data_IF_694548557014
#
_entry.id   IF_694548557014
#
_cell.length_a   1.000
_cell.length_b   1.000
_cell.length_c   1.000
_cell.angle_alpha   90.00
_cell.angle_beta   90.00
_cell.angle_gamma   90.00
#
_symmetry.space_group_name_H-M   'P 1'
#
loop_
_entity.id
_entity.type
_entity.pdbx_description
1 polymer ?
#
# COMPACT_ATOMS: atom_id res chain seq x y z
N UNK A 1 12.08 -8.39 5.90
CA UNK A 1 11.42 -7.95 7.10
C UNK A 1 12.18 -8.27 8.15
N UNK A 2 12.06 -6.75 8.73
CA UNK A 2 12.57 -6.53 10.27
C UNK A 2 11.27 -6.42 10.97
N UNK A 3 11.40 -7.13 12.47
CA UNK A 3 10.40 -7.31 13.62
C UNK A 3 10.95 -6.67 14.96
N UNK A 4 9.84 -6.47 15.45
CA UNK A 4 10.11 -5.79 16.62
C UNK A 4 11.06 -6.93 18.04
N UNK A 5 10.55 -8.54 17.86
CA UNK A 5 11.04 -9.46 18.28
C UNK A 5 12.41 -9.40 17.97
N UNK A 6 12.62 -9.34 16.32
CA UNK A 6 14.52 -9.57 15.98
C UNK A 6 15.33 -8.09 16.58
N UNK A 7 14.82 -7.23 16.73
CA UNK A 7 15.47 -5.88 17.34
C UNK A 7 15.47 -6.03 18.87
N UNK A 8 14.16 -6.60 19.65
CA UNK A 8 14.58 -6.92 20.93
C UNK A 8 15.65 -7.94 21.47
N UNK A 9 15.98 -9.02 20.25
CA UNK A 9 16.90 -10.17 20.63
C UNK A 9 18.26 -9.50 20.05
N UNK A 10 18.35 -8.19 19.42
CA UNK A 10 19.74 -8.29 18.75
C UNK A 10 19.99 -8.70 17.92
N UNK A 11 19.42 -9.56 17.16
CA UNK A 11 19.84 -9.88 15.58
C UNK A 11 19.94 -9.19 14.69
N UNK A 12 19.31 -7.34 14.68
CA UNK A 12 18.94 -6.50 13.70
C UNK A 12 18.90 -5.29 14.81
N UNK A 13 19.82 -4.33 14.05
CA UNK A 13 19.97 -3.16 14.73
C UNK A 13 19.25 -1.58 14.37
N UNK A 14 18.10 -2.20 12.91
CA UNK A 14 17.20 -1.20 12.88
C UNK A 14 15.82 -1.49 12.11
N UNK A 15 15.08 -0.43 12.26
CA UNK A 15 13.41 -0.94 11.71
C UNK A 15 12.78 -0.23 10.86
N UNK A 16 13.14 -1.10 9.59
CA UNK A 16 12.84 -0.98 8.29
C UNK A 16 11.87 -2.16 7.48
N UNK A 17 10.97 -1.61 7.12
CA UNK A 17 9.71 -2.64 6.80
C UNK A 17 8.81 -1.85 5.77
N UNK A 18 9.03 -1.81 4.47
CA UNK A 18 7.83 -1.64 3.47
C UNK A 18 6.69 -2.37 3.66
N UNK A 19 5.61 -1.41 3.88
CA UNK A 19 4.25 -2.23 4.35
C UNK A 19 4.04 -3.60 3.85
N UNK A 20 3.92 -4.06 5.76
CA UNK A 20 3.56 -5.29 5.79
C UNK A 20 2.35 -4.85 6.77
N UNK A 21 0.88 -4.41 6.24
CA UNK A 21 -0.39 -4.25 7.16
C UNK A 21 -0.58 -6.08 7.75
N UNK A 22 -0.43 -5.85 9.28
CA UNK A 22 -1.21 -6.97 9.97
C UNK A 22 -0.46 -7.75 10.38
N UNK A 23 -0.47 -7.91 11.96
CA UNK A 23 -0.72 -9.50 13.07
C UNK A 23 -0.80 -8.84 14.29
N UNK A 24 -1.76 -8.02 15.02
CA UNK A 24 -1.82 -7.38 16.50
C UNK A 24 -3.60 -6.71 16.29
N UNK A 25 -4.47 -7.49 17.24
CA UNK A 25 -4.45 -7.90 18.46
C UNK A 25 -5.99 -9.22 18.76
N UNK A 26 -6.15 -9.62 18.21
CA UNK A 26 -7.07 -10.37 18.98
C UNK A 26 -6.28 -11.95 19.33
N UNK A 27 -6.63 -11.72 20.88
CA UNK A 27 -6.39 -12.41 21.72
C UNK A 27 -4.63 -12.68 22.28
N UNK A 28 -3.87 -11.02 22.39
CA UNK A 28 -2.78 -11.36 22.88
C UNK A 28 -1.88 -12.17 21.90
N UNK A 29 -1.71 -12.46 20.93
CA UNK A 29 -0.45 -13.12 19.80
C UNK A 29 -0.73 -12.45 18.71
N UNK A 30 0.82 -12.24 18.46
CA UNK A 30 1.30 -11.72 17.60
C UNK A 30 1.14 -12.63 16.45
N UNK A 31 0.89 -13.01 14.99
CA UNK A 31 1.44 -14.04 13.82
C UNK A 31 2.31 -12.99 12.75
N UNK A 32 3.04 -13.93 12.15
CA UNK A 32 3.95 -12.94 11.17
C UNK A 32 4.07 -14.14 10.32
N UNK A 33 3.71 -14.15 9.20
CA UNK A 33 4.52 -14.53 8.03
C UNK A 33 5.73 -13.93 7.31
N UNK A 34 6.12 -15.36 6.75
CA UNK A 34 7.76 -13.95 7.16
C UNK A 34 8.28 -15.43 5.99
N UNK A 35 8.53 -14.50 4.76
CA UNK A 35 9.23 -14.71 3.57
C UNK A 35 10.47 -14.16 3.90
N UNK A 36 11.58 -15.54 3.79
CA UNK A 36 13.01 -15.28 3.77
C UNK A 36 13.63 -15.24 4.89
N UNK A 37 13.13 -15.74 6.37
CA UNK A 37 14.17 -16.28 7.16
C UNK A 37 14.91 -17.31 7.44
N UNK A 38 16.59 -17.24 7.70
CA UNK A 38 16.99 -18.29 7.44
C UNK A 38 17.01 -19.03 8.97
N UNK A 39 16.74 -20.26 8.43
CA UNK A 39 15.92 -21.46 9.21
C UNK A 39 16.94 -21.24 11.18
N UNK A 40 18.02 -21.30 11.39
CA UNK A 40 18.63 -20.89 12.29
C UNK A 40 18.39 -20.12 13.23
N UNK A 41 17.44 -19.09 13.41
CA UNK A 41 17.48 -17.86 13.99
C UNK A 41 15.68 -18.20 14.64
N UNK A 42 14.91 -18.74 13.94
CA UNK A 42 13.84 -19.25 14.09
C UNK A 42 13.41 -19.54 15.78
N UNK A 43 13.95 -19.94 15.96
CA UNK A 43 14.03 -21.19 17.91
C UNK A 43 13.92 -19.19 18.91
N UNK A 44 15.09 -18.53 18.55
CA UNK A 44 14.68 -17.84 19.54
C UNK A 44 14.02 -16.26 19.45
N UNK A 45 13.67 -15.78 18.30
CA UNK A 45 12.29 -14.77 17.81
C UNK A 45 10.90 -15.66 18.45
N UNK A 46 11.22 -16.89 18.36
CA UNK A 46 9.78 -17.94 18.94
C UNK A 46 9.96 -17.78 20.89
N UNK A 47 11.13 -17.46 21.39
CA UNK A 47 10.91 -17.58 22.31
C UNK A 47 11.13 -15.86 23.15
N UNK A 48 10.82 -14.94 21.82
CA UNK A 48 11.03 -13.52 22.21
C UNK A 48 9.18 -13.13 21.92
N UNK A 49 8.44 -14.39 21.87
CA UNK A 49 7.02 -14.39 21.66
C UNK A 49 6.31 -14.68 20.71
N UNK A 50 7.02 -14.19 19.44
CA UNK A 50 6.21 -14.26 18.01
C UNK A 50 5.49 -15.64 17.50
N UNK A 51 5.00 -16.06 17.02
CA UNK A 51 4.13 -17.61 16.19
C UNK A 51 4.87 -16.94 15.04
N UNK A 52 5.55 -18.12 14.35
CA UNK A 52 6.04 -17.97 13.41
C UNK A 52 4.98 -19.37 13.07
N UNK A 53 4.46 -18.48 11.63
CA UNK A 53 3.96 -19.71 10.54
C UNK A 53 4.56 -20.16 10.10
N UNK A 54 5.16 -21.07 9.23
CA UNK A 54 6.15 -21.49 8.19
C UNK A 54 4.93 -21.57 7.21
N UNK A 55 5.23 -21.12 5.95
CA UNK A 55 4.87 -20.89 4.33
C UNK A 55 4.59 -22.25 3.86
N UNK A 56 3.07 -22.79 3.77
CA UNK A 56 2.76 -23.72 3.40
C UNK A 56 2.77 -24.34 2.03
N UNK A 57 4.53 -24.52 1.82
CA UNK A 57 5.33 -25.04 0.58
C UNK A 57 4.45 -24.32 -0.57
N UNK A 58 4.89 -23.54 -1.22
CA UNK A 58 5.02 -22.68 -2.74
C UNK A 58 6.05 -22.00 -3.57
N UNK A 59 7.19 -22.15 -2.48
CA UNK A 59 8.52 -21.78 -3.02
C UNK A 59 9.13 -22.71 -2.54
N UNK A 60 9.18 -23.87 -3.21
CA UNK A 60 10.46 -24.86 -3.41
C UNK A 60 11.17 -24.54 -4.25
N UNK A 61 12.43 -23.76 -4.66
CA UNK A 61 13.06 -23.29 -5.77
C UNK A 61 12.79 -24.75 -6.59
N UNK A 62 13.48 -24.37 -8.15
CA UNK A 62 13.86 -25.74 -9.08
C UNK A 62 14.22 -26.82 -8.67
N UNK A 63 15.92 -26.18 -8.00
CA UNK A 63 16.50 -26.99 -7.12
C UNK A 63 16.70 -28.09 -6.43
N UNK A 64 15.44 -27.93 -5.39
CA UNK A 64 15.11 -28.77 -4.08
C UNK A 64 14.23 -29.79 -4.54
N UNK A 65 13.72 -29.40 -5.64
CA UNK A 65 12.70 -30.72 -5.70
C UNK A 65 13.66 -31.96 -6.80
N UNK A 66 14.41 -31.63 -7.12
CA UNK A 66 15.09 -32.30 -8.17
C UNK A 66 16.07 -32.82 -8.03
N UNK A 67 16.46 -32.84 -6.26
CA UNK A 67 17.35 -33.42 -5.52
C UNK A 67 16.81 -34.51 -4.58
N UNK A 68 15.81 -34.68 -4.31
CA UNK A 68 15.23 -35.64 -3.48
C UNK A 68 14.84 -37.21 -4.47
N UNK A 69 15.33 -38.11 -3.52
CA UNK A 69 15.42 -39.22 -4.16
C UNK A 69 14.16 -39.70 -4.08
N UNK A 70 13.63 -40.70 -4.75
CA UNK A 70 12.61 -41.00 -5.24
C UNK A 70 11.50 -41.99 -4.32
N UNK A 71 12.39 -42.63 -3.39
CA UNK A 71 11.56 -43.39 -2.48
C UNK A 71 11.39 -42.60 -1.09
N UNK A 72 11.33 -41.53 -1.22
CA UNK A 72 11.18 -40.18 -0.17
C UNK A 72 9.76 -39.51 -0.24
N UNK A 73 9.31 -39.72 -1.89
CA UNK A 73 7.85 -38.86 -2.08
C UNK A 73 6.74 -39.13 -1.37
N UNK A 74 6.80 -40.34 -1.41
CA UNK A 74 5.44 -41.12 -0.51
C UNK A 74 5.16 -40.96 0.59
N UNK A 75 6.22 -40.59 1.29
CA UNK A 75 6.09 -41.10 2.77
C UNK A 75 5.57 -39.68 3.79
N UNK A 76 5.97 -38.26 2.80
CA UNK A 76 5.98 -37.41 2.78
C UNK A 76 4.44 -36.70 2.61
N UNK A 77 3.54 -37.28 1.74
CA UNK A 77 2.37 -36.52 1.48
C UNK A 77 1.43 -37.35 2.26
N UNK A 78 1.98 -38.76 3.11
CA UNK A 78 0.97 -39.83 3.62
C UNK A 78 0.58 -39.02 5.11
N UNK A 79 1.51 -38.71 5.80
CA UNK A 79 1.78 -38.07 7.38
C UNK A 79 0.73 -36.99 7.59
N UNK A 80 1.13 -36.11 6.59
CA UNK A 80 0.39 -34.56 6.84
C UNK A 80 -1.26 -34.90 6.22
N UNK A 81 -1.82 -35.96 5.91
CA UNK A 81 -3.21 -36.35 5.68
C UNK A 81 -4.13 -36.76 6.88
N UNK A 82 -3.03 -37.26 7.92
CA UNK A 82 -4.00 -38.26 9.22
C UNK A 82 -3.53 -37.21 10.28
N UNK A 83 -2.84 -35.66 10.36
CA UNK A 83 -2.75 -34.75 11.65
C UNK A 83 -4.34 -33.70 11.22
N UNK A 84 -5.29 -33.91 10.65
CA UNK A 84 -6.15 -33.11 10.27
C UNK A 84 -7.43 -33.60 11.03
N UNK A 85 -7.73 -34.73 11.42
CA UNK A 85 -8.74 -35.75 11.79
C UNK A 85 -8.81 -35.95 13.07
N UNK A 86 -8.16 -35.19 14.38
CA UNK A 86 -8.10 -35.42 15.55
C UNK A 86 -8.81 -33.73 16.45
N UNK A 87 -10.02 -34.08 16.64
CA UNK A 87 -10.27 -33.06 17.82
C UNK A 87 -10.28 -33.50 19.26
N UNK A 88 -9.87 -32.59 20.11
CA UNK A 88 -9.53 -32.67 21.17
C UNK A 88 -8.17 -33.14 21.85
N UNK A 89 -7.09 -32.84 22.54
CA UNK A 89 -7.02 -32.66 23.42
C UNK A 89 -5.52 -31.81 23.85
N UNK A 90 -5.30 -30.99 24.65
CA UNK A 90 -4.16 -30.81 26.28
C UNK A 90 -2.60 -31.09 25.21
N UNK A 91 -2.13 -29.64 24.73
CA UNK A 91 -0.58 -29.18 24.99
C UNK A 91 0.44 -30.11 24.12
N UNK A 92 0.94 -30.13 23.31
CA UNK A 92 2.10 -30.95 22.46
C UNK A 92 2.99 -30.16 22.07
N UNK A 93 4.26 -30.57 22.60
CA UNK A 93 5.32 -29.88 22.13
C UNK A 93 5.94 -30.65 20.87
N UNK A 94 6.56 -29.92 20.10
CA UNK A 94 6.71 -30.50 18.75
C UNK A 94 8.42 -30.36 19.37
N UNK A 95 8.94 -31.80 19.02
CA UNK A 95 10.68 -32.33 19.00
C UNK A 95 10.91 -32.44 17.52
N UNK A 96 11.43 -31.69 16.79
CA UNK A 96 11.86 -32.27 15.53
C UNK A 96 13.27 -32.59 15.71
N UNK A 97 13.66 -34.15 15.51
CA UNK A 97 15.09 -34.87 15.85
C UNK A 97 15.98 -34.41 14.92
N UNK A 98 17.20 -33.87 15.16
CA UNK A 98 18.44 -33.84 14.35
C UNK A 98 19.01 -35.13 14.10
N UNK A 99 18.59 -35.81 13.00
CA UNK A 99 19.20 -37.02 12.30
C UNK A 99 18.98 -36.62 11.02
N UNK A 100 19.67 -35.38 10.38
CA UNK A 100 19.96 -36.06 8.62
C UNK A 100 20.88 -35.00 8.39
N UNK A 101 22.23 -35.00 8.66
CA UNK A 101 23.33 -33.84 8.12
C UNK A 101 24.60 -34.61 8.90
N UNK A 102 24.76 -35.99 8.65
CA UNK A 102 26.77 -36.47 8.73
C UNK A 102 27.12 -36.79 7.28
N UNK A 103 28.12 -35.69 7.21
CA UNK A 103 28.88 -35.67 5.80
C UNK A 103 29.54 -34.55 5.86
N UNK A 104 30.77 -34.63 6.01
CA UNK A 104 31.59 -34.01 6.56
C UNK A 104 32.47 -33.40 5.40
N UNK A 105 32.88 -32.29 5.09
CA UNK A 105 34.02 -32.12 4.54
C UNK A 105 34.51 -30.71 4.93
N UNK A 106 36.10 -30.98 5.49
CA UNK A 106 37.11 -30.12 6.10
C UNK A 106 37.29 -28.98 5.01
N UNK A 107 37.29 -27.56 4.83
CA UNK A 107 38.70 -27.07 4.55
C UNK A 107 38.87 -26.10 5.28
N UNK A 108 40.32 -25.20 5.38
CA UNK A 108 40.98 -24.60 6.58
C UNK A 108 41.04 -23.50 6.27
N UNK A 109 41.29 -22.44 6.89
CA UNK A 109 41.33 -20.97 7.59
C UNK A 109 42.31 -20.50 6.61
N UNK A 110 41.40 -19.39 5.77
CA UNK A 110 42.57 -17.94 5.32
C UNK A 110 41.95 -16.88 5.29
N UNK A 111 42.96 -15.79 5.90
CA UNK A 111 43.35 -14.91 5.71
C UNK A 111 42.14 -13.59 5.60
N UNK A 112 42.66 -12.35 6.40
CA UNK A 112 41.75 -11.10 6.33
C UNK A 112 42.38 -10.47 5.16
N UNK A 113 41.79 -10.40 4.52
CA UNK A 113 42.04 -9.23 3.01
C UNK A 113 41.18 -7.90 2.98
N UNK A 114 41.29 -6.62 3.31
CA UNK A 114 40.87 -5.25 3.10
C UNK A 114 40.86 -5.53 1.86
N UNK A 115 40.14 -4.50 1.05
CA UNK A 115 39.37 -4.41 -0.02
C UNK A 115 38.27 -3.47 -0.90
N UNK A 116 38.51 -2.56 -0.84
CA UNK A 116 37.70 -1.07 -0.45
C UNK A 116 37.43 -1.36 -2.19
N UNK A 117 36.42 -1.45 -2.78
CA UNK A 117 36.30 -1.15 -4.80
C UNK A 117 34.60 -1.06 -4.97
N UNK A 118 34.36 0.25 -5.18
CA UNK A 118 33.36 0.80 -5.43
C UNK A 118 33.46 0.35 -7.33
N UNK A 119 32.12 -0.17 -7.38
CA UNK A 119 32.12 -0.43 -9.17
C UNK A 119 31.45 0.99 -9.27
N UNK A 120 31.95 1.72 -10.10
CA UNK A 120 31.48 2.70 -10.75
C UNK A 120 32.65 2.60 -12.10
N UNK A 121 31.85 2.99 -13.44
CA UNK A 121 32.20 3.17 -14.56
C UNK A 121 32.58 1.95 -15.76
N UNK A 122 31.67 1.95 -16.77
CA UNK A 122 31.93 1.49 -17.89
C UNK A 122 31.11 2.61 -18.93
N UNK A 123 32.44 3.17 -19.77
CA UNK A 123 31.97 4.20 -20.80
C UNK A 123 31.06 3.76 -21.91
N UNK A 124 30.47 4.07 -22.59
CA UNK A 124 29.60 4.11 -23.68
C UNK A 124 30.05 5.30 -24.84
N UNK A 125 30.67 5.43 -25.91
CA UNK A 125 31.28 6.72 -26.90
C UNK A 125 30.10 6.71 -27.66
N UNK A 126 29.60 8.59 -27.80
CA UNK A 126 28.65 8.70 -28.67
C UNK A 126 29.51 9.05 -29.90
N UNK A 127 28.97 8.78 -31.04
CA UNK A 127 29.30 9.57 -32.58
C UNK A 127 28.68 10.96 -32.44
N UNK A 128 29.38 11.88 -32.83
CA UNK A 128 28.30 13.45 -33.27
C UNK A 128 27.37 13.02 -34.53
N UNK A 129 26.18 13.89 -33.88
CA UNK A 129 26.35 14.74 -35.42
C UNK A 129 25.03 15.54 -35.35
N UNK A 130 25.50 16.54 -35.26
CA UNK A 130 24.87 18.11 -35.83
C UNK A 130 23.53 18.76 -35.16
N UNK A 131 23.20 19.42 -34.89
CA UNK A 131 21.63 20.78 -34.43
C UNK A 131 21.65 21.15 -35.52
N UNK A 132 20.22 20.69 -35.26
CA UNK A 132 18.94 22.10 -36.15
C UNK A 132 18.06 22.17 -35.17
N UNK A 133 17.76 23.86 -34.97
CA UNK A 133 16.97 24.43 -34.01
C UNK A 133 15.48 24.86 -35.18
N UNK A 134 14.46 23.96 -35.16
CA UNK A 134 12.78 24.71 -35.71
C UNK A 134 11.93 24.46 -34.91
N UNK A 135 11.54 25.81 -34.18
CA UNK A 135 10.35 25.96 -33.54
C UNK A 135 9.11 26.07 -35.19
N UNK A 136 8.69 25.35 -34.69
CA UNK A 136 7.03 25.48 -35.55
C UNK A 136 5.88 25.15 -34.49
N UNK A 137 4.84 26.08 -34.46
CA UNK A 137 3.34 26.40 -33.74
C UNK A 137 2.64 26.05 -35.32
N UNK A 138 1.46 25.79 -34.92
CA UNK A 138 0.68 25.08 -35.52
C UNK A 138 0.20 24.72 -37.16
N UNK A 139 -0.72 23.95 -37.07
CA UNK A 139 -1.79 23.13 -37.93
C UNK A 139 -2.50 21.71 -38.35
N UNK A 140 -3.39 21.64 -38.00
CA UNK A 140 -4.59 20.40 -37.83
C UNK A 140 -4.22 19.66 -38.85
N UNK A 141 -3.39 18.72 -38.57
CA UNK A 141 -3.35 17.51 -39.32
C UNK A 141 -4.38 16.69 -39.32
N UNK A 142 -4.97 15.77 -39.26
CA UNK A 142 -5.60 14.34 -39.70
C UNK A 142 -4.48 13.65 -39.85
N UNK A 143 -4.52 13.25 -38.74
CA UNK A 143 -3.64 11.69 -38.60
C UNK A 143 -4.60 10.61 -38.24
N UNK A 144 -3.85 9.34 -38.81
CA UNK A 144 -5.10 8.64 -38.86
C UNK A 144 -4.76 7.95 -37.08
N UNK A 145 -5.90 7.73 -36.66
CA UNK A 145 -5.89 6.41 -35.09
C UNK A 145 -4.52 5.28 -35.34
N UNK A 146 -3.64 5.36 -35.30
CA UNK A 146 -2.73 4.28 -34.51
C UNK A 146 -3.24 3.98 -33.20
N UNK A 147 -4.08 3.03 -33.47
CA UNK A 147 -4.66 2.38 -32.39
C UNK A 147 -3.07 1.83 -31.69
N UNK A 148 -3.08 2.43 -30.13
CA UNK A 148 -2.03 1.54 -29.11
C UNK A 148 -1.87 0.63 -29.63
N UNK A 149 -0.89 -0.22 -29.14
CA UNK A 149 -0.86 -1.75 -29.08
C UNK A 149 -1.56 -2.18 -28.19
N UNK A 150 -2.18 -4.10 -28.22
CA UNK A 150 -3.27 -4.30 -27.58
C UNK A 150 -3.13 -4.29 -26.25
N UNK A 151 -1.60 -4.30 -26.43
CA UNK A 151 -1.01 -4.44 -24.69
C UNK A 151 -0.59 -2.91 -23.93
N UNK A 152 -1.61 -2.15 -24.78
CA UNK A 152 -1.63 -0.47 -23.90
C UNK A 152 -2.51 -0.33 -24.00
N UNK A 153 -3.88 -0.94 -24.23
CA UNK A 153 -5.00 -0.51 -24.07
C UNK A 153 -5.26 -0.71 -22.82
N UNK A 154 -6.46 -0.20 -22.30
CA UNK A 154 -7.01 -0.22 -21.05
C UNK A 154 -8.20 -1.16 -21.35
N UNK A 155 -7.79 -2.31 -20.17
CA UNK A 155 -9.06 -3.24 -20.20
C UNK A 155 -9.80 -3.46 -19.10
N UNK A 156 -10.74 -2.14 -19.03
CA UNK A 156 -12.17 -1.72 -18.79
C UNK A 156 -12.66 -3.07 -18.16
N UNK A 157 -13.66 -3.73 -19.19
CA UNK A 157 -14.27 -5.12 -18.72
C UNK A 157 -13.81 -5.80 -17.54
N UNK A 158 -12.61 -6.71 -18.34
CA UNK A 158 -12.02 -7.40 -17.00
C UNK A 158 -11.92 -6.69 -15.57
N UNK A 159 -11.77 -5.71 -15.63
CA UNK A 159 -11.27 -4.42 -14.32
C UNK A 159 -12.34 -4.48 -13.32
N UNK A 160 -13.55 -3.81 -14.38
CA UNK A 160 -14.70 -4.17 -13.53
C UNK A 160 -15.26 -5.71 -13.12
N UNK A 161 -15.51 -6.49 -13.49
CA UNK A 161 -15.48 -8.10 -13.46
C UNK A 161 -14.19 -8.45 -11.84
N UNK A 162 -13.29 -8.23 -12.20
CA UNK A 162 -12.22 -8.72 -11.37
C UNK A 162 -12.70 -7.88 -9.66
N UNK A 163 -13.19 -6.63 -10.04
CA UNK A 163 -13.62 -6.08 -8.52
C UNK A 163 -15.00 -6.18 -7.98
N UNK A 164 -15.99 -6.95 -9.07
CA UNK A 164 -17.20 -7.53 -8.93
C UNK A 164 -17.23 -8.72 -8.12
N UNK A 165 -16.03 -9.73 -8.53
CA UNK A 165 -15.15 -11.29 -8.09
C UNK A 165 -14.82 -11.00 -6.62
N UNK A 166 -14.28 -9.99 -5.63
CA UNK A 166 -13.75 -9.66 -4.78
C UNK A 166 -13.99 -10.24 -3.42
N UNK A 167 -15.55 -10.08 -3.75
CA UNK A 167 -16.56 -10.45 -2.69
C UNK A 167 -16.79 -12.10 -2.62
N UNK A 168 -16.94 -12.89 -3.77
CA UNK A 168 -17.31 -13.98 -4.14
C UNK A 168 -16.89 -14.91 -3.54
N UNK A 169 -15.42 -15.21 -3.11
CA UNK A 169 -14.50 -16.23 -3.07
C UNK A 169 -14.21 -16.32 -1.49
N UNK A 170 -15.62 -16.22 -0.88
CA UNK A 170 -15.66 -16.63 0.93
C UNK A 170 -15.32 -18.06 0.85
N UNK A 171 -14.78 -18.98 -0.35
CA UNK A 171 -14.40 -20.50 0.46
C UNK A 171 -12.90 -20.50 0.23
N UNK A 172 -12.19 -19.24 0.09
CA UNK A 172 -10.82 -19.36 -0.24
C UNK A 172 -9.96 -18.75 1.10
N UNK A 173 -9.08 -19.23 1.23
CA UNK A 173 -8.27 -18.68 2.69
C UNK A 173 -7.95 -17.40 2.74
N UNK A 174 -7.62 -17.02 1.34
CA UNK A 174 -6.88 -15.49 0.78
C UNK A 174 -8.00 -14.71 0.82
N UNK A 175 -9.22 -14.80 0.62
CA UNK A 175 -10.55 -13.88 1.03
C UNK A 175 -10.46 -13.55 2.46
N UNK A 176 -10.34 -14.57 3.37
CA UNK A 176 -9.97 -13.86 4.87
C UNK A 176 -8.75 -13.60 5.92
N UNK A 177 -7.58 -13.67 5.01
CA UNK A 177 -6.37 -13.58 4.95
C UNK A 177 -6.43 -11.65 5.19
N UNK A 178 -7.79 -11.16 3.73
CA UNK A 178 -7.62 -10.07 3.96
C UNK A 178 -8.90 -9.17 4.47
N UNK A 179 -9.46 -9.97 5.40
CA UNK A 179 -10.50 -9.16 6.20
C UNK A 179 -9.79 -8.08 6.81
N UNK A 180 -9.05 -7.81 7.77
CA UNK A 180 -8.27 -6.65 8.04
C UNK A 180 -8.69 -5.72 7.26
N UNK A 181 -8.43 -5.75 6.06
CA UNK A 181 -8.31 -4.14 4.56
C UNK A 181 -9.93 -4.19 3.89
N UNK A 182 -10.83 -4.95 4.49
CA UNK A 182 -12.13 -5.37 3.62
C UNK A 182 -12.80 -3.52 3.13
N UNK A 183 -12.75 -2.98 4.22
CA UNK A 183 -13.58 -1.35 3.94
C UNK A 183 -12.64 -1.24 3.28
N UNK A 184 -11.50 -0.86 3.46
CA UNK A 184 -10.63 -0.27 2.54
C UNK A 184 -10.65 -0.82 0.77
N UNK A 185 -10.29 -1.73 1.08
CA UNK A 185 -10.84 -2.87 -0.32
C UNK A 185 -11.89 -2.28 -0.91
N UNK A 186 -13.09 -2.19 -0.43
CA UNK A 186 -14.44 -1.93 -0.85
C UNK A 186 -14.40 -0.15 -1.16
N UNK A 187 -13.58 0.34 -0.90
CA UNK A 187 -13.48 1.86 -1.01
C UNK A 187 -12.57 1.47 -2.27
N UNK A 188 -11.11 1.45 -2.53
CA UNK A 188 -10.14 1.33 -3.56
C UNK A 188 -11.20 0.47 -4.64
N UNK A 189 -12.22 -0.82 -4.48
CA UNK A 189 -12.39 -1.36 -5.44
C UNK A 189 -13.70 0.00 -6.16
N UNK A 190 -14.74 1.00 -5.20
CA UNK A 190 -15.25 1.58 -5.81
C UNK A 190 -14.89 2.70 -6.16
N UNK A 191 -13.61 3.61 -5.67
CA UNK A 191 -12.92 4.33 -6.17
C UNK A 191 -12.94 4.10 -7.94
N UNK A 192 -12.07 2.84 -7.88
CA UNK A 192 -11.77 2.17 -9.29
C UNK A 192 -12.84 2.32 -10.54
N UNK A 193 -13.94 1.93 -9.98
CA UNK A 193 -15.24 2.00 -10.55
C UNK A 193 -15.61 3.14 -11.31
N UNK A 194 -15.72 4.49 -10.26
CA UNK A 194 -16.11 5.55 -10.69
C UNK A 194 -14.97 5.80 -11.50
N UNK A 195 -13.71 5.75 -11.80
CA UNK A 195 -13.08 6.30 -12.28
C UNK A 195 -13.33 5.64 -13.73
N UNK A 196 -13.69 4.15 -13.64
CA UNK A 196 -14.24 3.83 -15.29
C UNK A 196 -15.32 3.83 -15.62
N UNK A 197 -15.78 4.98 -14.98
CA UNK A 197 -17.19 5.07 -15.67
C UNK A 197 -18.49 4.39 -15.12
N UNK A 198 -18.31 3.67 -14.17
CA UNK A 198 -18.88 2.20 -13.69
C UNK A 198 -19.41 2.82 -12.17
N UNK A 199 -19.84 3.68 -11.63
CA UNK A 199 -20.44 3.67 -10.46
C UNK A 199 -21.22 2.89 -9.91
N UNK A 200 -21.69 2.62 -10.86
CA UNK A 200 -23.29 1.87 -10.10
C UNK A 200 -22.89 0.37 -10.39
N UNK A 201 -21.31 -0.43 -10.70
CA UNK A 201 -21.34 -2.05 -10.87
C UNK A 201 -21.27 -2.49 -9.89
N UNK A 202 -21.47 -2.16 -8.42
CA UNK A 202 -21.58 -2.64 -6.90
C UNK A 202 -23.29 -2.13 -6.77
N UNK A 203 -23.53 -3.35 -5.61
CA UNK A 203 -24.91 -3.26 -5.42
C UNK A 203 -24.52 -1.97 -4.48
N UNK A 204 -25.61 -0.84 -4.87
CA UNK A 204 -25.68 0.30 -3.71
C UNK A 204 -26.03 -0.08 -2.08
N UNK A 205 -26.78 -0.40 -1.29
CA UNK A 205 -28.26 -0.75 -0.60
C UNK A 205 -27.00 -1.76 0.30
N UNK A 206 -26.37 -3.25 -0.19
CA UNK A 206 -25.30 -4.03 0.03
C UNK A 206 -24.08 -3.35 0.44
N UNK A 207 -23.68 -2.21 0.14
CA UNK A 207 -22.29 -1.28 0.34
C UNK A 207 -22.64 -0.84 1.81
N UNK A 208 -23.72 0.37 1.26
CA UNK A 208 -24.31 1.19 2.23
C UNK A 208 -24.71 -0.15 3.61
N UNK A 209 -25.02 -1.02 3.77
CA UNK A 209 -25.13 -1.67 4.94
C UNK A 209 -24.18 -2.43 5.27
N UNK A 210 -23.33 -3.03 4.56
CA UNK A 210 -21.59 -3.30 4.84
C UNK A 210 -21.10 -2.37 5.81
N UNK A 211 -21.02 -1.09 4.67
CA UNK A 211 -20.42 0.23 5.95
C UNK A 211 -20.49 -0.05 7.06
N UNK A 212 -22.41 0.01 6.88
CA UNK A 212 -22.74 0.93 8.44
C UNK A 212 -22.98 0.05 9.82
N UNK A 213 -22.84 -1.58 9.24
CA UNK A 213 -22.37 -2.64 9.85
C UNK A 213 -20.83 -2.40 10.52
N UNK A 214 -20.10 -1.88 9.96
CA UNK A 214 -18.83 -1.89 10.57
C UNK A 214 -18.54 -0.45 11.63
N UNK A 215 -19.85 0.42 11.38
CA UNK A 215 -19.43 1.48 12.64
C UNK A 215 -19.87 0.74 13.88
N UNK A 216 -18.94 1.47 14.83
CA UNK A 216 -19.19 1.34 16.63
C UNK A 216 -19.90 2.37 17.02
N UNK A 217 -20.23 2.28 18.14
CA UNK A 217 -21.00 3.01 19.29
C UNK A 217 -20.51 4.29 19.66
N UNK A 218 -18.84 4.55 19.74
CA UNK A 218 -18.12 5.37 19.63
C UNK A 218 -17.94 6.41 18.30
N UNK A 219 -18.07 5.99 17.05
CA UNK A 219 -18.18 6.57 16.03
C UNK A 219 -17.17 6.34 14.92
N UNK A 220 -16.18 5.54 15.16
CA UNK A 220 -15.51 4.79 14.64
C UNK A 220 -15.96 3.47 13.64
N UNK A 221 -15.10 3.08 12.64
CA UNK A 221 -15.26 2.16 11.89
C UNK A 221 -14.00 0.97 12.15
N UNK A 222 -14.30 -0.28 11.84
CA UNK A 222 -13.62 -1.17 11.75
C UNK A 222 -13.44 -1.95 10.48
N UNK A 223 -12.21 -2.62 10.56
CA UNK A 223 -12.29 -3.50 8.99
C UNK A 223 -13.13 -3.95 7.86
N UNK A 224 -13.81 -4.50 8.88
CA UNK A 224 -15.24 -5.43 8.39
C UNK A 224 -16.43 -5.80 10.26
N UNK A 225 -17.02 -6.26 10.20
CA UNK A 225 -18.13 -5.96 10.93
C UNK A 225 -17.51 -7.00 12.38
N UNK A 226 -17.07 -6.15 13.57
CA UNK A 226 -16.57 -6.69 14.82
C UNK A 226 -15.14 -6.51 14.63
N UNK A 227 -14.41 -6.12 13.98
CA UNK A 227 -13.11 -5.52 13.50
C UNK A 227 -13.20 -4.35 14.94
N UNK A 228 -12.03 -3.77 15.46
CA UNK A 228 -11.95 -2.28 16.51
C UNK A 228 -12.10 -1.14 15.34
N UNK A 229 -12.62 -0.26 16.13
CA UNK A 229 -12.39 1.29 15.67
C UNK A 229 -11.25 1.58 15.11
N UNK A 230 -10.77 1.66 14.12
CA UNK A 230 -9.54 2.77 13.85
C UNK A 230 -9.93 4.21 12.71
N UNK A 231 -9.03 4.93 12.66
CA UNK A 231 -9.27 6.26 11.56
C UNK A 231 -9.16 6.00 10.57
N UNK A 232 -7.95 4.66 10.00
CA UNK A 232 -8.28 4.69 8.20
C UNK A 232 -9.79 4.08 7.68
N UNK A 233 -9.95 2.94 8.50
CA UNK A 233 -11.34 2.28 8.42
C UNK A 233 -12.73 3.35 7.87
N UNK A 234 -12.19 4.30 9.54
CA UNK A 234 -13.31 5.39 9.60
C UNK A 234 -13.30 6.17 8.14
N UNK A 235 -12.00 6.33 8.12
CA UNK A 235 -11.94 7.77 6.56
C UNK A 235 -12.11 7.12 5.62
N UNK A 236 -11.80 5.82 5.12
CA UNK A 236 -12.25 5.07 4.07
C UNK A 236 -13.92 4.71 3.88
N UNK A 237 -14.87 4.45 5.19
CA UNK A 237 -16.53 4.53 5.49
C UNK A 237 -17.15 6.01 4.50
N UNK A 238 -16.32 7.06 5.53
CA UNK A 238 -16.67 8.31 5.34
C UNK A 238 -16.67 8.98 3.44
N UNK A 239 -15.62 8.19 2.91
CA UNK A 239 -15.23 8.20 1.34
C UNK A 239 -16.14 7.33 0.55
N UNK A 240 -16.67 6.12 1.16
CA UNK A 240 -17.42 5.14 0.20
C UNK A 240 -18.89 5.67 0.62
N UNK A 241 -19.62 6.45 1.63
CA UNK A 241 -20.49 6.70 1.94
C UNK A 241 -20.75 8.10 0.85
N UNK A 242 -19.73 9.12 0.98
CA UNK A 242 -19.61 10.13 0.15
C UNK A 242 -20.41 9.98 -1.36
N UNK A 243 -19.90 8.89 -1.88
CA UNK A 243 -19.36 8.44 -3.20
C UNK A 243 -20.72 7.75 -4.20
N UNK A 244 -21.07 7.09 -2.78
CA UNK A 244 -22.71 6.06 -2.93
C UNK A 244 -23.68 7.66 -2.33
N UNK A 245 -23.88 8.84 -2.09
CA UNK A 245 -24.32 9.69 -1.94
C UNK A 245 -25.02 9.12 -0.36
N UNK A 246 -24.77 8.62 -0.13
CA UNK A 246 -25.51 7.58 1.29
C UNK A 246 -24.88 8.30 3.14
N UNK A 247 -24.39 9.79 3.06
CA UNK A 247 -24.36 10.71 3.98
C UNK A 247 -25.67 10.76 5.30
N UNK A 248 -26.56 10.69 4.47
CA UNK A 248 -27.95 10.46 5.37
C UNK A 248 -27.79 9.58 5.74
N UNK A 249 -27.61 8.07 5.43
CA UNK A 249 -28.00 7.00 5.78
C UNK A 249 -27.20 6.86 7.25
N UNK A 250 -25.96 7.32 6.83
CA UNK A 250 -24.51 7.70 8.21
C UNK A 250 -25.74 8.69 9.28
N UNK A 251 -26.32 9.48 9.08
CA UNK A 251 -26.67 10.71 9.93
C UNK A 251 -27.74 9.50 10.53
N UNK A 252 -29.09 9.19 10.22
CA UNK A 252 -29.52 7.97 10.62
C UNK A 252 -29.25 6.87 11.55
N UNK A 253 -28.02 6.30 11.36
CA UNK A 253 -27.41 5.42 12.26
C UNK A 253 -27.65 5.56 13.54
N UNK A 254 -27.38 4.92 14.06
CA UNK A 254 -27.10 4.91 15.84
C UNK A 254 -27.89 6.28 16.55
N UNK A 255 -29.00 5.90 16.35
CA UNK A 255 -30.54 6.94 16.84
C UNK A 255 -30.31 8.07 16.73
N UNK A 256 -29.86 8.47 14.89
CA UNK A 256 -29.53 9.24 14.34
C UNK A 256 -28.53 10.31 14.45
N UNK A 257 -27.47 9.97 15.09
CA UNK A 257 -26.00 10.37 15.67
C UNK A 257 -24.99 9.95 15.03
N UNK A 258 -25.11 9.01 13.70
CA UNK A 258 -24.13 8.19 13.86
C UNK A 258 -22.81 9.50 12.99
N UNK A 259 -23.42 10.28 12.51
CA UNK A 259 -22.08 11.39 11.67
C UNK A 259 -21.62 11.94 12.40
N UNK A 260 -22.54 13.00 13.86
CA UNK A 260 -21.62 13.34 14.76
C UNK A 260 -20.68 12.86 15.89
N UNK A 261 -21.26 11.10 15.93
CA UNK A 261 -20.19 10.51 16.43
C UNK A 261 -18.96 10.39 15.62
N UNK A 262 -19.16 10.15 14.58
CA UNK A 262 -18.16 10.14 13.12
C UNK A 262 -16.43 11.30 13.63
N UNK A 263 -17.84 13.14 13.75
CA UNK A 263 -16.72 13.71 14.02
C UNK A 263 -16.02 13.80 15.44
N UNK A 264 -17.03 13.27 16.25
CA UNK A 264 -16.29 13.45 17.47
C UNK A 264 -15.14 12.45 17.72
N UNK A 265 -15.27 11.26 17.15
CA UNK A 265 -14.79 10.14 17.29
C UNK A 265 -13.02 10.57 16.61
N UNK A 266 -13.20 11.49 15.68
CA UNK A 266 -12.08 11.92 14.98
C UNK A 266 -11.12 12.81 15.69
N UNK A 267 -12.39 14.02 16.33
CA UNK A 267 -11.94 14.93 16.88
C UNK A 267 -11.12 14.39 18.09
N UNK A 268 -11.84 13.38 18.82
CA UNK A 268 -11.09 12.94 20.15
C UNK A 268 -9.61 12.01 19.86
N UNK A 269 -9.45 11.99 18.73
CA UNK A 269 -7.84 11.27 18.39
C UNK A 269 -6.74 12.30 18.59
N UNK A 270 -7.62 13.72 18.29
CA UNK A 270 -6.27 14.67 17.71
C UNK A 270 -5.66 14.37 19.52
N UNK A 271 -4.18 14.54 19.13
CA UNK A 271 -3.30 15.17 20.09
C UNK A 271 -3.03 16.66 20.61
N UNK A 272 -3.73 16.71 21.77
CA UNK A 272 -4.00 18.88 21.54
C UNK A 272 -2.95 19.12 21.86
N UNK A 273 -1.57 18.49 22.76
CA UNK A 273 -0.53 19.05 22.51
C UNK A 273 0.35 19.17 21.46
N UNK A 274 0.23 18.27 20.07
CA UNK A 274 1.29 18.31 18.87
C UNK A 274 0.79 18.66 17.68
N UNK A 275 -0.74 18.26 18.15
CA UNK A 275 -2.03 18.36 16.61
C UNK A 275 -1.78 17.31 16.19
N UNK A 276 -1.18 16.30 15.93
CA UNK A 276 -1.33 15.20 15.45
C UNK A 276 -2.41 14.12 15.64
N UNK A 277 -2.37 13.03 14.90
CA UNK A 277 -3.92 12.27 15.37
C UNK A 277 -3.45 10.68 15.85
N UNK A 278 -3.83 9.90 16.56
CA UNK A 278 -3.95 8.75 17.05
C UNK A 278 -4.24 8.05 15.63
N UNK A 279 -4.02 6.92 15.35
CA UNK A 279 -4.98 5.97 14.53
C UNK A 279 -5.80 5.34 15.35
N UNK A 280 -5.63 4.76 16.43
CA UNK A 280 -6.95 4.91 17.16
C UNK A 280 -6.69 5.31 19.03
N UNK A 281 -7.25 4.12 19.84
CA UNK A 281 -6.67 4.23 21.07
C UNK A 281 -5.65 3.80 21.78
N UNK A 282 -5.13 2.99 21.28
CA UNK A 282 -3.71 2.68 20.87
C UNK A 282 -2.48 3.60 20.88
N UNK A 283 -2.58 4.78 20.17
CA UNK A 283 -1.55 5.81 20.41
C UNK A 283 -0.60 5.64 19.38
N UNK A 284 -0.63 5.08 18.20
CA UNK A 284 -0.09 4.93 17.05
C UNK A 284 0.18 6.77 16.78
N UNK A 285 0.75 7.54 16.48
CA UNK A 285 0.77 8.63 15.52
C UNK A 285 1.80 8.99 14.32
N UNK A 286 1.24 8.83 13.11
CA UNK A 286 1.75 9.14 12.05
C UNK A 286 0.68 10.55 10.85
N UNK A 287 1.42 10.69 10.07
CA UNK A 287 1.46 11.72 8.92
C UNK A 287 0.25 11.41 8.17
N UNK A 288 0.37 9.96 7.94
CA UNK A 288 -1.05 9.11 7.61
C UNK A 288 -2.18 9.86 7.91
N UNK A 289 -2.55 9.91 9.61
CA UNK A 289 -3.59 9.76 10.35
C UNK A 289 -4.26 11.91 10.34
N UNK A 290 -2.99 12.78 9.99
CA UNK A 290 -3.11 13.69 10.08
C UNK A 290 -3.76 14.23 8.23
N UNK A 291 -4.00 13.59 7.78
CA UNK A 291 -4.51 13.71 5.89
C UNK A 291 -5.89 12.86 6.38
N UNK A 292 -5.64 11.72 6.77
CA UNK A 292 -6.81 10.77 6.85
C UNK A 292 -8.08 11.60 7.86
N UNK A 293 -7.98 11.90 8.69
CA UNK A 293 -8.52 12.68 9.52
C UNK A 293 -9.29 14.34 9.26
N UNK A 294 -8.20 14.76 8.70
CA UNK A 294 -8.91 16.24 8.06
C UNK A 294 -9.86 15.80 6.75
N UNK A 295 -9.20 14.46 5.40
CA UNK A 295 -10.49 14.57 4.59
C UNK A 295 -11.29 13.82 5.09
N UNK A 296 -11.91 12.93 5.92
CA UNK A 296 -12.48 12.68 6.60
C UNK A 296 -13.94 14.01 7.19
N UNK A 297 -13.12 14.59 8.09
CA UNK A 297 -13.75 16.33 8.50
C UNK A 297 -14.17 17.15 7.46
N UNK A 298 -13.46 17.06 6.46
CA UNK A 298 -13.60 18.15 5.65
C UNK A 298 -14.92 17.87 5.00
N UNK A 299 -14.76 16.30 4.12
CA UNK A 299 -15.95 15.44 3.42
C UNK A 299 -17.50 15.55 4.22
N UNK A 300 -17.26 15.95 5.95
CA UNK A 300 -18.62 15.82 6.94
C UNK A 300 -18.63 17.18 7.01
N UNK A 301 -17.73 18.25 6.93
CA UNK A 301 -17.90 19.93 6.83
C UNK A 301 -17.66 19.98 8.52
N UNK A 302 -16.52 19.02 9.00
CA UNK A 302 -16.48 19.23 10.52
C UNK A 302 -15.18 19.46 11.15
N UNK A 303 -14.25 20.11 10.08
CA UNK A 303 -13.05 20.56 10.34
C UNK A 303 -12.80 21.19 11.69
N UNK A 304 -13.84 22.06 11.81
CA UNK A 304 -14.13 22.97 13.40
C UNK A 304 -14.28 22.37 14.58
N UNK A 305 -13.97 20.85 14.38
CA UNK A 305 -14.05 20.26 15.83
C UNK A 305 -12.29 19.82 16.10
N UNK A 306 -11.44 20.45 14.98
CA UNK A 306 -9.95 19.88 15.30
C UNK A 306 -9.00 21.37 15.04
N UNK A 307 -7.81 21.60 15.47
CA UNK A 307 -7.20 22.47 15.85
C UNK A 307 -6.29 22.03 14.53
N UNK A 308 -6.53 22.39 13.36
CA UNK A 308 -5.83 22.70 12.28
C UNK A 308 -4.77 23.33 12.41
N UNK A 309 -4.50 24.64 12.79
CA UNK A 309 -3.40 25.07 12.86
C UNK A 309 -2.11 24.50 13.34
N UNK A 310 -2.39 23.23 14.30
CA UNK A 310 -1.87 22.64 14.79
C UNK A 310 -0.95 21.24 14.62
N UNK A 311 -2.04 20.73 13.78
CA UNK A 311 -1.50 19.77 12.70
C UNK A 311 -1.25 20.39 11.48
N UNK A 312 -1.29 21.47 10.76
CA UNK A 312 -0.22 22.52 10.07
C UNK A 312 1.25 22.68 10.94
N UNK A 313 1.41 23.19 12.06
CA UNK A 313 2.96 23.21 12.46
C UNK A 313 3.24 21.96 12.62
N UNK A 314 2.84 21.01 13.22
CA UNK A 314 3.62 20.09 12.95
C UNK A 314 3.96 19.16 11.87
N UNK A 315 3.01 19.37 10.45
CA UNK A 315 3.89 19.07 9.16
C UNK A 315 4.64 20.09 8.53
N UNK A 316 4.73 20.85 9.40
CA UNK A 316 6.02 21.83 8.95
C UNK A 316 6.83 21.12 9.50
N UNK A 317 7.13 20.77 10.81
CA UNK A 317 8.10 20.20 11.58
C UNK A 317 8.76 18.95 10.70
N UNK A 318 7.44 18.46 10.24
CA UNK A 318 8.10 16.91 9.08
C UNK A 318 9.11 17.19 8.45
N UNK A 319 9.10 18.30 7.75
CA UNK A 319 9.64 18.88 6.37
C UNK A 319 11.13 18.72 6.46
N UNK A 320 11.95 17.83 5.42
CA UNK A 320 13.32 17.36 5.62
C UNK A 320 14.06 18.70 4.67
N UNK A 321 15.31 18.28 4.89
CA UNK A 321 16.54 18.98 4.27
C UNK A 321 16.70 18.49 2.85
N UNK A 322 15.96 17.87 1.85
CA UNK A 322 15.57 17.22 0.47
C UNK A 322 14.18 17.80 -0.10
N UNK A 323 13.65 18.63 1.00
CA UNK A 323 12.33 19.05 0.21
C UNK A 323 11.23 18.55 1.20
N UNK A 324 11.20 16.98 1.23
CA UNK A 324 10.00 15.76 1.37
C UNK A 324 9.63 15.79 2.88
N UNK A 325 8.74 15.04 2.97
CA UNK A 325 8.31 14.61 4.36
C UNK A 325 8.77 13.41 4.97
N UNK A 326 8.59 13.01 6.20
CA UNK A 326 8.63 11.66 6.78
C UNK A 326 7.47 11.20 7.47
N UNK A 327 7.12 10.33 8.60
CA UNK A 327 6.30 9.86 9.47
C UNK A 327 5.95 10.77 10.54
N UNK A 328 7.25 11.40 10.53
CA UNK A 328 7.59 12.18 11.48
C UNK A 328 8.40 12.75 11.70
N UNK A 329 8.92 14.06 12.98
CA UNK A 329 9.75 14.88 12.45
C UNK A 329 11.42 14.10 12.73
N UNK A 330 12.03 14.54 11.91
CA UNK A 330 13.45 13.58 11.18
C UNK A 330 12.95 12.73 10.86
N UNK A 331 12.24 11.65 10.56
CA UNK A 331 12.02 10.45 9.60
C UNK A 331 12.22 10.79 8.01
N UNK A 332 12.90 9.78 7.43
CA UNK A 332 13.15 9.81 5.99
C UNK A 332 11.98 10.28 4.68
N UNK A 333 12.38 10.88 3.66
CA UNK A 333 11.53 11.10 2.73
C UNK A 333 10.75 10.04 2.28
N UNK A 334 9.52 9.86 2.02
CA UNK A 334 8.72 9.22 1.26
C UNK A 334 7.59 9.53 0.93
N UNK A 335 7.04 9.05 -0.46
CA UNK A 335 6.32 9.72 -1.20
C UNK A 335 4.52 9.54 -0.13
N UNK A 336 4.86 8.07 0.10
CA UNK A 336 2.90 8.38 0.71
C UNK A 336 2.77 9.14 1.43
N UNK A 337 4.29 9.52 2.51
CA UNK A 337 4.15 10.75 3.37
C UNK A 337 4.40 11.88 2.95
N UNK A 338 4.73 12.15 2.04
CA UNK A 338 4.43 13.39 1.16
C UNK A 338 3.04 13.69 0.62
N UNK A 339 2.67 13.12 0.24
CA UNK A 339 1.63 12.94 -0.41
C UNK A 339 0.24 12.91 0.98
N UNK A 340 0.30 12.44 1.81
CA UNK A 340 -0.46 12.41 3.32
C UNK A 340 -0.28 13.60 3.73
N UNK A 341 0.64 14.51 3.68
CA UNK A 341 1.20 16.05 4.47
C UNK A 341 1.07 17.24 3.96
N UNK A 342 0.86 16.94 2.02
CA UNK A 342 0.10 17.54 0.69
C UNK A 342 -1.15 17.80 1.04
N UNK A 343 -1.75 16.62 1.14
CA UNK A 343 -3.36 16.50 1.10
C UNK A 343 -4.07 17.21 1.99
N UNK A 344 -3.58 16.96 3.33
CA UNK A 344 -3.93 18.05 4.64
C UNK A 344 -3.08 19.31 4.60
N UNK A 345 -2.35 19.70 4.34
CA UNK A 345 -1.93 20.78 4.00
C UNK A 345 -3.09 21.53 2.42
N UNK A 346 -3.46 21.00 1.67
CA UNK A 346 -4.80 21.44 0.64
C UNK A 346 -5.70 21.56 1.00
N UNK A 347 -6.33 20.34 2.05
CA UNK A 347 -7.51 20.50 2.63
C UNK A 347 -7.76 21.44 3.46
N UNK A 348 -5.98 21.99 4.28
CA UNK A 348 -5.90 23.10 5.31
C UNK A 348 -5.83 24.73 4.73
N UNK A 349 -5.57 24.54 3.27
CA UNK A 349 -5.58 26.20 2.16
C UNK A 349 -4.45 26.35 3.20
N UNK A 350 -2.95 25.43 3.14
CA UNK A 350 -1.39 25.93 3.87
C UNK A 350 -0.72 25.56 2.77
N UNK A 351 -1.13 25.27 1.77
CA UNK A 351 0.28 24.75 0.93
C UNK A 351 1.35 25.64 0.71
N UNK A 352 1.04 27.15 0.87
CA UNK A 352 1.94 28.11 1.10
C UNK A 352 3.43 27.99 1.98
N UNK A 353 3.09 26.79 3.23
CA UNK A 353 4.41 26.63 3.63
C UNK A 353 5.25 25.81 2.96
N UNK A 354 5.00 24.78 1.54
CA UNK A 354 5.91 24.34 1.22
C UNK A 354 6.94 24.80 -0.04
N UNK A 355 7.62 24.58 0.51
CA UNK A 355 8.71 24.75 -0.70
C UNK A 355 8.86 23.81 -1.88
N UNK A 356 8.09 24.45 -3.10
CA UNK A 356 7.34 23.99 -4.06
C UNK A 356 8.51 23.41 -4.92
N UNK A 357 8.96 24.37 -5.17
CA UNK A 357 10.20 23.62 -6.57
C UNK A 357 11.54 22.80 -5.82
N UNK A 358 11.89 22.40 -4.28
CA UNK A 358 12.37 21.66 -4.11
C UNK A 358 11.72 20.42 -3.45
N UNK A 359 10.76 20.43 -3.55
CA UNK A 359 9.96 19.71 -3.04
C UNK A 359 9.86 18.59 -4.77
N UNK A 360 9.26 19.05 -5.60
CA UNK A 360 9.39 19.20 -6.83
C UNK A 360 10.12 18.22 -7.20
N UNK A 361 11.31 19.13 -7.05
CA UNK A 361 12.65 18.19 -7.48
C UNK A 361 13.06 17.02 -6.96
N UNK A 362 12.77 16.92 -5.76
CA UNK A 362 12.67 15.20 -5.16
C UNK A 362 11.50 14.37 -5.67
N UNK A 363 10.77 14.42 -5.77
CA UNK A 363 9.42 13.70 -6.69
C UNK A 363 9.51 13.72 -7.91
N UNK A 364 10.21 14.75 -8.89
CA UNK A 364 10.45 14.19 -10.40
C UNK A 364 11.73 13.22 -10.59
N UNK A 365 12.51 13.30 -9.35
CA UNK A 365 13.65 12.25 -9.33
C UNK A 365 13.05 10.87 -9.11
N UNK A 366 11.76 11.13 -8.71
CA UNK A 366 11.86 9.69 -8.42
C UNK A 366 10.97 8.58 -9.57
N UNK A 367 10.75 9.20 -10.62
CA UNK A 367 10.88 8.95 -11.93
C UNK A 367 11.71 7.80 -12.51
N UNK A 368 12.03 6.71 -12.77
CA UNK A 368 13.25 5.59 -13.24
C UNK A 368 12.95 5.73 -14.45
N UNK A 369 13.99 4.69 -14.83
CA UNK A 369 14.20 4.73 -16.23
C UNK A 369 13.12 4.22 -17.19
N UNK A 370 12.44 3.06 -16.44
CA UNK A 370 11.16 2.20 -17.05
C UNK A 370 10.22 2.98 -17.24
N UNK A 371 9.68 4.72 -16.64
CA UNK A 371 9.11 4.82 -16.73
C UNK A 371 8.10 5.43 -15.65
N UNK A 372 8.17 4.12 -14.52
CA UNK A 372 6.94 4.16 -12.87
C UNK A 372 7.98 5.10 -12.11
N UNK A 373 7.36 5.23 -10.86
CA UNK A 373 7.29 5.73 -10.02
C UNK A 373 8.25 5.06 -8.68
N UNK A 374 9.08 5.31 -8.00
CA UNK A 374 9.59 5.13 -6.66
C UNK A 374 9.12 5.62 -5.22
N UNK A 375 9.05 4.87 -4.29
CA UNK A 375 8.72 5.73 -3.08
C UNK A 375 9.69 6.63 -2.44
N UNK A 376 11.28 6.50 -2.87
CA UNK A 376 12.41 6.76 -1.79
C UNK A 376 13.62 6.51 -3.24
N UNK A 377 14.35 7.48 -2.84
CA UNK A 377 15.88 6.92 -3.63
C UNK A 377 16.54 5.44 -3.15
N UNK A 378 17.10 4.82 -4.11
CA UNK A 378 17.78 3.26 -4.15
C UNK A 378 16.41 2.78 -3.95
N UNK A 379 15.24 2.60 -4.03
CA UNK A 379 14.30 2.00 -4.59
C UNK A 379 13.18 1.88 -5.53
N UNK A 380 12.67 0.30 -6.29
CA UNK A 380 12.28 0.12 -7.44
C UNK A 380 10.84 0.92 -6.84
N UNK A 381 10.78 0.72 -8.28
CA UNK A 381 8.79 1.31 -9.01
C UNK A 381 7.97 0.55 -8.49
N UNK A 382 6.65 1.19 -8.58
CA UNK A 382 5.65 0.71 -8.23
C UNK A 382 4.44 1.81 -8.54
N UNK A 383 3.06 0.72 -9.18
CA UNK A 383 2.53 1.59 -9.39
C UNK A 383 1.45 2.13 -8.38
N UNK A 384 1.39 2.03 -6.81
CA UNK A 384 1.10 2.88 -6.17
C UNK A 384 1.73 4.26 -6.21
N UNK A 385 2.81 4.18 -6.63
CA UNK A 385 3.73 5.73 -6.42
C UNK A 385 3.32 6.43 -7.69
N UNK A 386 2.68 6.00 -9.03
CA UNK A 386 1.98 7.00 -9.99
C UNK A 386 0.39 7.00 -8.97
N UNK A 387 0.19 7.10 -8.40
CA UNK A 387 -0.66 7.91 -7.36
C UNK A 387 -0.59 8.86 -6.42
N UNK A 388 0.71 8.52 -5.87
CA UNK A 388 1.27 9.32 -4.79
C UNK A 388 2.34 10.00 -5.27
N UNK A 389 3.21 9.83 -6.03
CA UNK A 389 4.13 11.21 -6.53
C UNK A 389 3.30 12.01 -7.75
N UNK A 390 2.96 11.15 -8.32
CA UNK A 390 1.95 11.68 -9.69
C UNK A 390 1.28 12.91 -8.87
N UNK A 391 -0.10 12.45 -8.09
CA UNK A 391 -0.53 13.89 -7.38
C UNK A 391 -0.41 14.70 -6.41
N UNK A 392 0.72 14.13 -6.00
CA UNK A 392 1.88 15.14 -4.89
C UNK A 392 2.33 16.53 -5.99
N UNK A 393 2.65 16.10 -6.87
CA UNK A 393 3.31 16.83 -8.06
C UNK A 393 2.20 18.02 -8.65
N UNK A 394 0.19 17.13 -8.91
CA UNK A 394 -0.42 17.68 -8.73
C UNK A 394 -0.46 18.95 -7.91
N UNK A 395 -1.01 18.78 -7.06
CA UNK A 395 -0.95 19.05 -5.80
C UNK A 395 -0.21 20.75 -5.80
N UNK A 396 1.25 20.21 -6.31
CA UNK A 396 1.98 21.64 -5.95
C UNK A 396 2.06 21.78 -8.09
N UNK A 397 1.21 22.14 -8.54
CA UNK A 397 1.45 22.60 -9.90
C UNK A 397 2.66 21.97 -10.72
N UNK A 398 3.12 20.77 -10.47
CA UNK A 398 3.99 20.25 -11.45
C UNK A 398 4.18 19.07 -11.49
N UNK A 399 3.06 18.56 -11.87
CA UNK A 399 3.00 17.23 -12.56
C UNK A 399 3.62 17.22 -14.15
N UNK A 400 3.88 18.38 -14.75
CA UNK A 400 4.58 18.21 -15.92
C UNK A 400 6.24 18.38 -16.04
N UNK A 401 6.44 17.84 -14.79
CA UNK A 401 8.34 17.30 -14.32
C UNK A 401 8.71 16.05 -14.63
N UNK A 402 7.70 14.84 -14.75
CA UNK A 402 8.20 14.12 -15.42
C UNK A 402 7.40 13.78 -16.33
N UNK A 403 7.81 12.61 -16.89
CA UNK A 403 7.46 11.70 -18.30
C UNK A 403 5.83 11.24 -18.12
N UNK A 404 5.36 11.97 -18.44
CA UNK A 404 3.87 11.56 -18.68
C UNK A 404 3.37 10.44 -19.15
N UNK A 405 3.91 10.10 -20.39
CA UNK A 405 3.76 8.96 -21.90
C UNK A 405 4.18 8.09 -20.62
N UNK A 406 5.85 7.74 -20.39
CA UNK A 406 6.54 6.74 -20.22
C UNK A 406 6.02 5.93 -18.96
N UNK A 407 5.56 7.23 -18.01
CA UNK A 407 4.26 6.49 -16.72
C UNK A 407 3.24 5.87 -17.42
N UNK A 408 2.41 6.57 -18.18
CA UNK A 408 1.24 5.58 -18.83
C UNK A 408 1.58 4.25 -19.08
N UNK A 409 2.42 4.05 -20.07
CA UNK A 409 3.28 3.11 -20.53
C UNK A 409 3.32 2.10 -19.31
N UNK A 410 3.99 2.73 -18.27
CA UNK A 410 4.65 1.47 -17.21
C UNK A 410 3.38 1.12 -16.36
N UNK A 411 2.34 2.18 -15.98
CA UNK A 411 0.88 1.67 -15.38
C UNK A 411 0.24 0.55 -16.30
N UNK A 412 -0.19 0.88 -17.69
CA UNK A 412 -0.26 -0.17 -18.23
C UNK A 412 -0.05 -1.50 -18.37
N UNK A 413 1.52 -1.81 -18.52
CA UNK A 413 2.11 -2.71 -18.37
C UNK A 413 1.74 -3.70 -17.06
N UNK A 414 1.54 -3.15 -16.10
CA UNK A 414 0.67 -3.83 -14.68
C UNK A 414 -0.78 -4.38 -14.84
N UNK A 415 -1.21 -4.24 -15.97
CA UNK A 415 -2.65 -4.94 -15.92
C UNK A 415 -2.49 -6.08 -16.28
N UNK A 416 -3.45 -6.54 -15.43
CA UNK A 416 -3.80 -8.04 -16.20
C UNK A 416 -5.33 -8.15 -17.23
N UNK A 417 -5.00 -8.18 -18.12
CA UNK A 417 -6.14 -7.88 -19.62
C UNK A 417 -6.68 -9.03 -19.88
N UNK A 418 -6.61 -10.43 -18.89
CA UNK A 418 -7.68 -11.54 -19.29
C UNK A 418 -8.84 -11.49 -17.89
N UNK A 419 -7.67 -11.04 -16.94
CA UNK A 419 -8.68 -11.34 -15.34
C UNK A 419 -9.20 -9.84 -14.68
N UNK A 420 -8.05 -9.05 -15.00
CA UNK A 420 -8.38 -7.78 -14.67
C UNK A 420 -7.71 -7.64 -13.18
N UNK A 421 -7.66 -6.17 -13.06
CA UNK A 421 -6.75 -5.74 -11.75
C UNK A 421 -5.73 -5.24 -12.44
N UNK A 422 -4.90 -3.88 -11.66
CA UNK A 422 -3.03 -4.02 -11.80
C UNK A 422 -2.56 -4.98 -10.41
N UNK A 423 -1.12 -5.06 -10.70
CA UNK A 423 -0.45 -5.36 -9.56
C UNK A 423 0.92 -3.97 -9.71
N UNK A 424 2.01 -4.48 -8.61
CA UNK A 424 2.35 -3.04 -8.28
C UNK A 424 3.36 -2.95 -9.44
N UNK A 425 3.56 -4.03 -9.96
CA UNK A 425 4.60 -4.27 -11.22
C UNK A 425 4.42 -5.46 -11.99
N UNK A 426 5.08 -5.27 -13.77
CA UNK A 426 4.74 -5.63 -14.67
C UNK A 426 5.06 -7.49 -14.46
N UNK A 427 3.85 -8.25 -14.64
CA UNK A 427 4.07 -10.07 -14.08
C UNK A 427 4.11 -10.52 -12.59
N UNK A 428 3.47 -9.17 -11.63
CA UNK A 428 3.48 -9.75 -10.49
C UNK A 428 1.84 -10.19 -10.59
N UNK A 429 1.32 -10.25 -8.95
CA UNK A 429 -0.37 -10.66 -8.90
C UNK A 429 -0.75 -9.37 -8.66
N UNK A 430 -2.26 -9.39 -9.17
CA UNK A 430 -2.77 -8.16 -9.50
C UNK A 430 -3.43 -8.16 -7.29
N UNK A 431 -3.65 -6.75 -6.86
CA UNK A 431 -4.59 -6.60 -6.22
C UNK A 431 -5.65 -5.13 -6.38
N UNK A 432 -7.10 -5.06 -5.54
CA UNK A 432 -7.62 -4.03 -5.86
C UNK A 432 -6.91 -2.13 -5.44
N UNK A 433 -5.53 -2.52 -4.12
CA UNK A 433 -4.99 -1.44 -4.12
C UNK A 433 -4.44 -1.22 -5.04
N UNK A 434 -3.47 -1.56 -5.96
CA UNK A 434 -2.79 -1.04 -7.12
C UNK A 434 -4.09 -1.08 -8.23
N UNK A 435 -4.75 -1.74 -8.26
CA UNK A 435 -5.80 -1.59 -9.42
C UNK A 435 -6.81 -0.13 -8.94
N UNK A 436 -6.73 0.56 -7.67
CA UNK A 436 -7.17 1.93 -7.46
C UNK A 436 -6.17 3.05 -7.88
N UNK A 437 -4.38 2.78 -7.27
CA UNK A 437 -3.87 3.49 -7.91
C UNK A 437 -3.53 4.08 -9.15
N UNK A 438 -3.30 2.55 -9.92
CA UNK A 438 -3.22 2.46 -10.99
C UNK A 438 -4.18 2.95 -12.26
N UNK A 439 -5.43 2.63 -12.09
CA UNK A 439 -6.56 4.11 -12.43
C UNK A 439 -6.34 5.35 -11.79
N UNK A 440 -6.00 5.55 -11.22
CA UNK A 440 -6.26 7.02 -10.29
C UNK A 440 -4.65 7.90 -10.80
N UNK A 441 -3.73 7.13 -11.21
CA UNK A 441 -2.77 7.04 -11.85
C UNK A 441 -3.43 7.74 -13.39
N UNK A 442 -3.60 6.97 -14.15
CA UNK A 442 -3.90 7.11 -15.63
C UNK A 442 -5.05 8.02 -15.36
N UNK A 443 -6.00 8.78 -14.67
CA UNK A 443 -7.09 9.80 -14.49
C UNK A 443 -5.96 10.93 -14.23
N UNK A 444 -5.19 11.20 -13.48
CA UNK A 444 -4.39 12.24 -13.74
C UNK A 444 -3.28 12.97 -14.98
N UNK A 445 -3.09 12.06 -15.46
CA UNK A 445 -2.97 11.44 -16.88
C UNK A 445 -3.72 12.23 -17.59
N UNK A 446 -5.00 11.92 -17.93
CA UNK A 446 -5.83 12.30 -18.56
C UNK A 446 -6.05 11.35 -20.01
N UNK A 447 -5.72 9.86 -18.85
CA UNK A 447 -5.90 8.82 -20.15
C UNK A 447 -7.32 8.52 -20.78
N UNK A 448 -7.42 7.91 -21.84
CA UNK A 448 -8.71 8.36 -22.83
C UNK A 448 -9.77 7.04 -21.97
N UNK A 449 -10.89 7.46 -21.60
CA UNK A 449 -11.78 6.16 -21.61
C UNK A 449 -11.63 6.28 -19.62
N UNK A 450 -11.21 7.17 -19.02
CA UNK A 450 -10.96 7.08 -17.70
C UNK A 450 -11.69 8.59 -17.15
N UNK A 451 -12.49 8.61 -16.13
CA UNK A 451 -13.20 9.95 -15.53
C UNK A 451 -11.94 10.61 -14.96
N UNK A 452 -11.95 11.88 -14.60
CA UNK A 452 -11.38 13.14 -13.85
C UNK A 452 -11.40 13.03 -12.29
N UNK A 453 -9.95 12.95 -12.13
CA UNK A 453 -10.32 12.26 -10.46
C UNK A 453 -9.58 13.72 -10.15
N UNK A 454 -10.13 13.95 -8.66
CA UNK A 454 -9.39 14.83 -7.21
C UNK A 454 -7.95 14.67 -6.83
N UNK A 455 -7.05 15.27 -7.56
CA UNK A 455 -5.62 15.12 -6.82
C UNK A 455 -5.71 14.88 -5.01
N UNK A 456 -7.06 15.67 -4.58
CA UNK A 456 -6.78 15.84 -2.85
C UNK A 456 -7.19 15.16 -2.13
#
# INVERSE_FOLDING_TARGET
MKTLAAVNEGSCDDLISLAAYVMLKQRHRLLLAVRETALISISDVTRAGAIICPDLIQNLAPWIVNNIHPANRRRYIYESGRHARSENTKKTHIVISQRLFKGGANIGPYTMFRGFTTATTNSFKLPNNTFSIMALVSGPGQGGSTALPEELQLAIEPHVKYIQSLDSRKDELEYWHTEHLRLNGLYWGLNALHLLGRPDALPRQETIDFVLNCQHKNGGFGAAPGHDAHLLYTVSAVQILVMVNAVEDLEKNLDGKGKDLVGKYLADLQNKNTGTFAGDEWGEEDTRFLYAALNALSLLHFLHLVDVDKAVNYIVSCANLDGGYGVSPGAESHSGQIFACLGALSIAKRIDVVNIDKLGRWLSERQVECGGLNGRPEKVEDVCYSWWVATSLAMIGRLHWIDGEKLTHFILKCQDTEEGGFADRPGDMVDVFHTCFGMAGLSLLKFPGVEEVDPI
#
